data_IF_237878654975
#
_entry.id   IF_237878654975
#
_cell.length_a   1.000
_cell.length_b   1.000
_cell.length_c   1.000
_cell.angle_alpha   90.00
_cell.angle_beta   90.00
_cell.angle_gamma   90.00
#
_symmetry.space_group_name_H-M   'P 1'
#
loop_
_entity.id
_entity.type
_entity.pdbx_description
1 polymer ?
#
# COMPACT_ATOMS: atom_id res chain seq x y z
N UNK A 1 1.01 82.63 41.91
CA UNK A 1 1.83 83.84 41.17
C UNK A 1 1.10 83.95 40.11
N UNK A 2 0.72 84.47 39.25
CA UNK A 2 0.07 85.32 37.70
C UNK A 2 -0.68 83.67 37.19
N UNK A 3 -2.68 84.63 37.21
CA UNK A 3 -3.10 83.98 36.21
C UNK A 3 -3.24 84.68 35.41
N UNK A 4 -3.74 84.42 33.92
CA UNK A 4 -3.93 84.93 32.43
C UNK A 4 -5.05 84.48 31.95
N UNK A 5 -5.82 84.64 31.32
CA UNK A 5 -6.71 84.41 31.26
C UNK A 5 -7.49 84.23 29.73
N UNK A 6 -7.93 83.58 28.93
CA UNK A 6 -8.94 83.70 28.03
C UNK A 6 -8.34 84.08 26.80
N UNK A 7 -9.06 82.84 25.38
CA UNK A 7 -9.52 83.29 24.15
C UNK A 7 -9.41 82.17 23.10
N UNK A 8 -10.10 81.02 23.00
CA UNK A 8 -11.53 81.01 22.23
C UNK A 8 -11.58 81.28 21.06
N UNK A 9 -12.02 80.32 19.94
CA UNK A 9 -12.11 80.30 18.36
C UNK A 9 -11.46 79.62 17.37
N UNK A 10 -11.84 79.00 16.73
CA UNK A 10 -12.68 78.19 16.28
C UNK A 10 -12.45 77.25 15.21
N UNK A 11 -13.30 76.12 14.76
CA UNK A 11 -12.97 75.29 14.00
C UNK A 11 -13.02 75.76 12.15
N UNK A 12 -12.65 74.66 11.52
CA UNK A 12 -13.03 74.48 10.31
C UNK A 12 -13.39 73.06 10.34
N UNK A 13 -14.69 72.83 9.98
CA UNK A 13 -15.05 71.51 9.07
C UNK A 13 -14.55 71.60 7.79
N UNK A 14 -14.11 70.43 7.55
CA UNK A 14 -13.50 70.38 5.63
C UNK A 14 -12.31 69.34 5.55
N UNK A 15 -12.76 67.92 5.42
CA UNK A 15 -12.04 67.19 4.97
C UNK A 15 -12.27 66.06 4.32
N UNK A 16 -13.26 65.79 3.34
CA UNK A 16 -13.23 64.92 2.65
C UNK A 16 -13.76 62.90 3.38
N UNK A 17 -14.58 62.79 3.08
CA UNK A 17 -14.59 60.80 3.32
C UNK A 17 -14.45 60.61 2.08
N UNK A 18 -12.93 60.41 1.85
CA UNK A 18 -12.93 59.26 0.92
C UNK A 18 -13.74 57.70 1.17
N UNK A 19 -14.57 57.32 0.82
CA UNK A 19 -15.07 55.86 1.12
C UNK A 19 -13.90 55.24 0.27
N UNK A 20 -13.09 54.69 1.09
CA UNK A 20 -11.89 53.24 0.53
C UNK A 20 -12.81 52.46 0.00
N UNK A 21 -12.30 52.16 -0.86
CA UNK A 21 -13.13 50.95 -1.86
C UNK A 21 -12.51 49.52 -0.62
N UNK A 22 -13.51 49.05 0.24
CA UNK A 22 -14.06 48.03 0.32
C UNK A 22 -13.22 46.61 -0.45
N UNK A 23 -11.45 46.54 -0.49
CA UNK A 23 -11.14 45.02 -0.71
C UNK A 23 -12.35 44.18 0.56
N UNK A 24 -12.49 43.12 -0.16
CA UNK A 24 -13.56 41.94 0.61
C UNK A 24 -12.53 41.12 0.75
N UNK A 25 -10.92 41.06 0.43
CA UNK A 25 -10.14 40.08 0.69
C UNK A 25 -9.18 40.58 1.84
N UNK A 26 -9.53 40.11 3.04
CA UNK A 26 -9.02 40.33 4.40
C UNK A 26 -7.73 39.16 4.28
N UNK A 27 -6.38 39.36 4.25
CA UNK A 27 -5.03 38.05 4.33
C UNK A 27 -5.09 38.01 6.19
N UNK A 28 -5.00 37.30 6.35
CA UNK A 28 -4.72 36.64 7.85
C UNK A 28 -3.38 35.91 7.68
N UNK A 29 -2.87 35.91 8.44
CA UNK A 29 -1.40 35.01 9.03
C UNK A 29 -2.15 34.16 10.11
N UNK A 30 -1.93 32.85 9.57
CA UNK A 30 -2.05 31.76 10.64
C UNK A 30 -0.96 31.15 10.86
N UNK A 31 -0.63 30.70 11.96
CA UNK A 31 0.35 29.95 12.55
C UNK A 31 -0.52 28.24 12.54
N UNK A 32 0.69 27.37 11.39
CA UNK A 32 -0.04 26.27 11.58
C UNK A 32 1.19 25.67 12.34
N UNK A 33 0.99 24.86 12.97
CA UNK A 33 2.13 24.10 14.10
C UNK A 33 2.72 23.06 13.13
N UNK A 34 3.87 22.81 12.69
CA UNK A 34 4.93 21.86 11.60
C UNK A 34 4.48 20.39 12.16
N UNK A 35 4.26 20.16 13.26
CA UNK A 35 3.58 18.60 13.98
C UNK A 35 2.22 18.60 13.33
N UNK A 36 1.48 19.68 13.05
CA UNK A 36 -0.18 19.28 12.14
C UNK A 36 0.18 19.32 10.65
N UNK A 37 1.37 19.18 10.10
CA UNK A 37 0.93 19.12 8.66
C UNK A 37 2.07 17.64 8.07
N UNK A 38 0.58 16.45 7.84
CA UNK A 38 0.87 15.57 6.99
C UNK A 38 1.70 15.92 5.89
N UNK A 39 2.62 15.94 4.93
CA UNK A 39 3.04 15.89 3.89
C UNK A 39 2.93 13.96 3.36
N UNK A 40 2.15 14.04 2.27
CA UNK A 40 2.25 12.48 1.71
C UNK A 40 2.55 12.79 0.42
N UNK A 41 3.63 12.26 -0.07
CA UNK A 41 4.58 12.09 -1.21
C UNK A 41 3.50 11.38 -1.98
N UNK A 42 3.41 11.68 -3.23
CA UNK A 42 2.57 10.72 -4.02
C UNK A 42 3.42 9.63 -4.79
N UNK A 43 2.90 8.16 -4.94
CA UNK A 43 3.27 7.19 -5.09
C UNK A 43 4.19 7.48 -6.29
N UNK A 44 5.40 6.33 -5.97
CA UNK A 44 6.13 6.48 -7.26
C UNK A 44 5.79 5.89 -8.42
N UNK A 45 6.03 6.27 -9.48
CA UNK A 45 5.26 5.90 -10.81
C UNK A 45 6.46 4.28 -11.31
N UNK A 46 7.46 4.44 -11.02
CA UNK A 46 8.64 3.41 -11.57
C UNK A 46 8.93 2.39 -10.19
N UNK A 47 8.74 1.49 -10.20
CA UNK A 47 8.98 0.20 -9.52
C UNK A 47 10.26 -0.11 -9.67
N UNK A 48 11.32 -0.53 -8.42
CA UNK A 48 12.87 -0.67 -8.45
C UNK A 48 12.63 -1.32 -7.10
N UNK A 49 13.95 -2.13 -7.39
CA UNK A 49 14.27 -3.71 -5.81
C UNK A 49 14.02 -2.84 -4.75
N UNK A 50 14.21 -0.94 -4.37
CA UNK A 50 14.00 -0.64 -3.40
C UNK A 50 12.98 -0.14 -2.65
N UNK A 51 11.75 -0.19 -3.74
CA UNK A 51 10.41 0.63 -3.34
C UNK A 51 9.39 -0.77 -3.29
N UNK A 52 9.19 -1.74 -4.56
CA UNK A 52 8.64 -2.40 -4.90
C UNK A 52 7.92 -3.42 -3.68
N UNK A 53 8.19 -3.63 -2.40
CA UNK A 53 8.01 -4.44 -1.41
C UNK A 53 7.13 -3.40 -0.88
N UNK A 54 7.59 -1.87 -0.40
CA UNK A 54 6.27 -1.05 0.27
C UNK A 54 5.20 -0.63 -0.79
N UNK A 55 5.03 -1.44 -2.34
CA UNK A 55 4.02 -0.68 -3.33
C UNK A 55 3.58 -1.88 -3.30
N UNK A 56 3.92 -3.03 -3.41
CA UNK A 56 2.86 -3.97 -3.98
C UNK A 56 2.96 -5.27 -2.68
N UNK A 57 3.56 -5.16 -1.90
CA UNK A 57 3.90 -6.46 -0.87
C UNK A 57 4.94 -7.42 -1.19
N UNK A 58 5.35 -7.59 -2.56
CA UNK A 58 6.01 -8.53 -3.03
C UNK A 58 7.66 -8.08 -2.42
N UNK A 59 8.18 -9.08 -1.99
CA UNK A 59 9.45 -9.36 -1.20
C UNK A 59 10.87 -8.66 -2.81
N UNK A 60 11.60 -8.12 -2.53
CA UNK A 60 12.45 -7.88 -3.77
C UNK A 60 13.13 -8.91 -4.39
N UNK A 61 13.45 -9.59 -3.80
CA UNK A 61 14.25 -10.68 -4.48
C UNK A 61 12.71 -11.72 -5.72
N UNK A 62 12.44 -12.00 -4.99
CA UNK A 62 11.07 -12.55 -5.72
C UNK A 62 10.91 -11.90 -7.37
N UNK A 63 10.62 -10.23 -7.32
CA UNK A 63 10.37 -9.02 -7.68
C UNK A 63 11.87 -8.98 -8.99
N UNK A 64 13.03 -9.48 -8.83
CA UNK A 64 14.30 -9.64 -9.38
C UNK A 64 14.24 -11.12 -10.50
N UNK A 65 13.84 -11.82 -9.76
CA UNK A 65 13.63 -13.20 -10.21
C UNK A 65 12.43 -13.20 -11.48
N UNK A 66 11.37 -13.07 -10.73
CA UNK A 66 10.23 -12.83 -12.01
C UNK A 66 10.81 -11.74 -13.38
N UNK A 67 11.53 -10.83 -13.16
CA UNK A 67 11.56 -9.72 -14.58
C UNK A 67 12.66 -9.98 -14.72
N UNK A 68 13.71 -11.45 -14.32
CA UNK A 68 14.88 -11.68 -14.91
C UNK A 68 14.30 -13.04 -15.85
N UNK A 69 13.14 -13.51 -15.33
CA UNK A 69 12.66 -14.87 -15.74
C UNK A 69 12.61 -14.60 -17.73
N UNK A 70 12.87 -15.52 -18.49
CA UNK A 70 13.07 -15.71 -19.72
C UNK A 70 11.10 -15.89 -20.23
N UNK A 71 10.74 -14.69 -21.21
CA UNK A 71 9.64 -14.41 -21.43
C UNK A 71 8.59 -13.71 -20.65
N UNK A 72 9.49 -13.25 -19.69
CA UNK A 72 8.74 -11.64 -19.03
C UNK A 72 7.96 -10.74 -19.79
N UNK A 73 6.26 -10.65 -19.51
CA UNK A 73 5.82 -9.64 -20.35
C UNK A 73 5.88 -8.14 -20.69
N UNK A 74 6.82 -7.67 -19.43
CA UNK A 74 6.42 -6.34 -19.56
C UNK A 74 7.75 -5.50 -19.74
N UNK A 75 7.71 -4.62 -20.32
CA UNK A 75 8.93 -4.18 -20.52
C UNK A 75 9.91 -3.45 -19.11
N UNK A 76 11.04 -3.83 -19.17
CA UNK A 76 12.18 -3.77 -17.89
C UNK A 76 13.06 -2.36 -18.59
N UNK A 77 13.24 -1.51 -18.18
CA UNK A 77 14.38 -0.39 -18.21
C UNK A 77 15.31 -0.75 -17.18
N UNK A 78 16.67 -0.42 -18.32
CA UNK A 78 18.05 -0.95 -16.89
C UNK A 78 18.59 0.22 -17.61
N UNK A 79 19.10 1.06 -16.17
CA UNK A 79 19.98 2.22 -15.79
C UNK A 79 21.18 1.82 -14.80
N UNK A 80 22.21 0.62 -15.59
CA UNK A 80 23.27 0.21 -15.21
C UNK A 80 22.97 -1.21 -14.76
N UNK A 81 23.35 -1.39 -12.99
CA UNK A 81 22.83 -2.46 -12.30
C UNK A 81 20.97 -2.18 -12.25
N UNK A 82 20.72 -1.01 -12.07
CA UNK A 82 19.39 -0.62 -11.73
C UNK A 82 18.50 -1.44 -12.86
N UNK A 83 17.12 -1.58 -12.06
CA UNK A 83 16.02 -2.46 -12.93
C UNK A 83 14.50 -1.65 -12.78
N UNK A 84 13.99 -1.30 -13.73
CA UNK A 84 12.94 -0.30 -13.75
C UNK A 84 11.51 -1.27 -14.14
N UNK A 85 10.61 -0.89 -13.74
CA UNK A 85 9.27 -1.31 -14.21
C UNK A 85 8.13 -0.59 -13.82
N UNK A 86 7.54 -0.25 -15.17
CA UNK A 86 5.87 0.68 -14.39
C UNK A 86 5.30 0.30 -13.59
N UNK A 87 4.71 0.96 -12.74
CA UNK A 87 4.06 0.46 -11.38
C UNK A 87 2.68 -0.30 -12.32
N UNK A 88 2.19 0.58 -12.80
CA UNK A 88 0.79 0.10 -13.03
C UNK A 88 0.34 -0.71 -13.60
N UNK A 89 1.47 -1.06 -14.96
CA UNK A 89 1.98 -2.71 -15.63
C UNK A 89 1.59 -3.63 -15.17
N UNK A 90 3.00 -3.32 -14.10
CA UNK A 90 3.59 -4.65 -13.04
C UNK A 90 2.27 -5.05 -12.09
N UNK A 91 1.58 -4.01 -11.79
CA UNK A 91 0.41 -4.36 -10.56
C UNK A 91 -1.07 -5.82 -11.90
N UNK A 92 -1.30 -4.35 -12.31
CA UNK A 92 -2.06 -4.98 -13.84
C UNK A 92 -1.60 -6.46 -14.18
N UNK A 93 -0.35 -6.65 -13.90
CA UNK A 93 0.07 -8.36 -14.33
C UNK A 93 0.02 -9.04 -13.10
N UNK A 94 0.51 -8.67 -11.82
CA UNK A 94 0.05 -9.15 -10.98
C UNK A 94 -1.53 -9.50 -10.40
N UNK A 95 -2.25 -9.01 -10.93
CA UNK A 95 -3.85 -9.00 -10.76
C UNK A 95 -4.34 -9.87 -11.37
N UNK A 96 -3.67 -9.82 -13.02
CA UNK A 96 -4.30 -11.02 -14.20
C UNK A 96 -3.55 -12.73 -13.79
N UNK A 97 -2.19 -12.40 -13.26
CA UNK A 97 -1.60 -14.10 -12.37
C UNK A 97 -2.08 -14.39 -11.14
N UNK A 98 -2.92 -13.47 -10.78
CA UNK A 98 -4.12 -13.76 -9.38
C UNK A 98 -5.25 -14.06 -9.64
N UNK A 99 -6.03 -13.77 -10.96
CA UNK A 99 -7.22 -13.76 -11.49
C UNK A 99 -7.00 -14.97 -12.29
N UNK A 100 -5.81 -15.67 -13.33
CA UNK A 100 -5.63 -16.76 -13.57
C UNK A 100 -5.84 -18.17 -12.95
N UNK A 101 -6.71 -18.94 -13.11
CA UNK A 101 -6.30 -20.23 -12.31
C UNK A 101 -4.85 -20.71 -12.74
N UNK A 102 -4.04 -21.13 -11.77
CA UNK A 102 -2.95 -21.40 -12.44
C UNK A 102 -3.10 -22.80 -12.76
N UNK A 103 -2.69 -22.78 -14.61
CA UNK A 103 -2.82 -24.33 -15.69
C UNK A 103 -2.27 -25.35 -14.59
N UNK A 104 -1.93 -25.09 -13.18
CA UNK A 104 -1.40 -26.21 -12.83
C UNK A 104 -2.34 -27.01 -12.12
N UNK A 105 -3.86 -27.04 -12.09
CA UNK A 105 -4.54 -27.57 -11.62
C UNK A 105 -5.37 -28.51 -12.77
N UNK A 106 -5.28 -27.74 -13.98
CA UNK A 106 -5.80 -28.78 -14.66
C UNK A 106 -4.86 -29.73 -15.64
N UNK A 107 -3.17 -28.99 -14.76
CA UNK A 107 -2.08 -30.12 -15.83
C UNK A 107 -2.01 -31.14 -14.38
N UNK A 108 -2.42 -31.08 -13.00
CA UNK A 108 -2.63 -32.17 -11.88
C UNK A 108 -4.05 -33.10 -12.74
N UNK A 109 -5.07 -32.37 -12.96
CA UNK A 109 -6.01 -33.43 -13.13
C UNK A 109 -5.79 -33.84 -14.46
N UNK A 110 -5.29 -33.84 -15.12
CA UNK A 110 -4.80 -34.43 -16.43
C UNK A 110 -3.99 -35.25 -16.43
N UNK A 111 -3.02 -35.31 -15.54
CA UNK A 111 -1.88 -35.95 -14.91
C UNK A 111 -2.54 -37.18 -14.24
N UNK A 112 -3.57 -36.92 -13.21
CA UNK A 112 -4.39 -37.70 -12.65
C UNK A 112 -5.00 -38.60 -13.07
N UNK A 113 -6.12 -38.19 -14.39
CA UNK A 113 -6.51 -38.68 -15.52
C UNK A 113 -5.39 -39.96 -16.33
N UNK A 114 -4.51 -39.36 -16.45
CA UNK A 114 -3.48 -40.50 -17.06
C UNK A 114 -2.91 -41.22 -16.66
N UNK A 115 -2.87 -41.10 -14.88
CA UNK A 115 -2.23 -42.20 -13.99
C UNK A 115 -3.47 -43.13 -13.48
N UNK A 116 -4.96 -42.74 -13.88
CA UNK A 116 -6.12 -43.58 -13.43
C UNK A 116 -6.21 -44.09 -14.60
N UNK A 117 -5.90 -44.08 -15.92
CA UNK A 117 -5.82 -44.94 -16.95
C UNK A 117 -5.13 -46.15 -17.15
N UNK A 118 -3.80 -45.59 -16.73
CA UNK A 118 -2.93 -46.41 -16.31
C UNK A 118 -3.18 -47.46 -15.72
N UNK A 119 -3.57 -46.99 -14.13
CA UNK A 119 -3.82 -48.13 -13.11
C UNK A 119 -4.94 -49.12 -13.32
N UNK A 120 -6.24 -48.69 -14.25
CA UNK A 120 -7.57 -49.09 -14.40
C UNK A 120 -7.00 -50.30 -15.76
N UNK A 121 -5.47 -50.20 -16.51
CA UNK A 121 -5.22 -50.99 -17.75
C UNK A 121 -4.26 -51.93 -17.01
N UNK A 122 -4.05 -51.52 -15.47
CA UNK A 122 -3.40 -53.05 -15.00
C UNK A 122 -4.62 -53.53 -13.71
N UNK A 123 -5.70 -53.39 -13.80
CA UNK A 123 -6.57 -53.46 -13.67
C UNK A 123 -7.05 -52.97 -11.78
N UNK A 124 -6.32 -52.03 -11.64
CA UNK A 124 -6.55 -51.43 -10.30
C UNK A 124 -6.84 -50.53 -10.37
N UNK A 125 -7.76 -50.14 -8.79
CA UNK A 125 -8.35 -48.72 -8.80
C UNK A 125 -7.89 -47.88 -8.15
N UNK A 126 -7.60 -46.41 -8.72
CA UNK A 126 -7.02 -45.26 -7.46
C UNK A 126 -7.89 -44.88 -5.97
N UNK A 127 -6.97 -45.18 -5.28
CA UNK A 127 -7.07 -45.11 -3.79
C UNK A 127 -7.31 -43.62 -3.71
N UNK A 128 -8.46 -42.76 -3.38
CA UNK A 128 -8.57 -41.37 -3.25
C UNK A 128 -8.50 -41.12 -1.73
N UNK A 129 -6.86 -41.23 -1.38
CA UNK A 129 -6.56 -40.50 -0.24
C UNK A 129 -6.55 -39.10 0.01
N UNK A 130 -7.29 -39.11 1.07
CA UNK A 130 -7.51 -37.76 1.57
C UNK A 130 -6.33 -36.76 2.10
N UNK A 131 -5.75 -35.62 1.39
CA UNK A 131 -5.14 -35.05 1.69
C UNK A 131 -4.89 -35.11 3.06
N UNK A 132 -3.53 -35.61 3.63
CA UNK A 132 -3.06 -35.28 4.64
C UNK A 132 -2.58 -34.31 5.23
N UNK A 133 -3.52 -32.54 4.77
CA UNK A 133 -3.35 -31.35 5.20
C UNK A 133 -2.34 -31.49 6.50
N UNK A 134 -1.38 -31.17 6.97
CA UNK A 134 -0.28 -31.52 7.91
C UNK A 134 -1.03 -30.88 9.29
N UNK A 135 -1.76 -31.81 10.16
CA UNK A 135 -1.99 -31.63 11.48
C UNK A 135 -2.67 -30.72 12.03
N UNK A 136 -3.28 -30.28 12.46
CA UNK A 136 -3.46 -29.71 13.27
C UNK A 136 -3.25 -29.91 14.28
N UNK A 137 -2.17 -29.51 15.16
CA UNK A 137 -1.99 -29.57 16.83
C UNK A 137 -3.28 -29.73 17.39
N UNK A 138 -3.00 -30.77 18.78
CA UNK A 138 -3.84 -31.21 19.28
C UNK A 138 -3.78 -30.13 20.27
N UNK A 139 -4.51 -29.33 20.81
CA UNK A 139 -5.13 -28.38 21.97
C UNK A 139 -4.24 -29.24 23.08
N UNK A 140 -3.71 -28.89 23.70
CA UNK A 140 -2.79 -29.70 25.00
C UNK A 140 -3.55 -29.95 26.52
N UNK A 141 -4.49 -30.50 26.38
CA UNK A 141 -4.90 -30.98 26.95
C UNK A 141 -4.75 -32.08 28.76
N UNK A 142 -3.79 -31.31 29.39
CA UNK A 142 -3.10 -31.43 30.78
C UNK A 142 -2.53 -30.64 31.25
N UNK A 143 -2.39 -29.97 32.92
CA UNK A 143 -2.96 -31.79 33.80
C UNK A 143 -3.91 -30.30 34.96
N UNK A 144 -5.01 -30.22 35.66
CA UNK A 144 -5.22 -29.61 37.00
C UNK A 144 -3.86 -30.42 38.03
N UNK A 145 -3.28 -29.51 38.80
CA UNK A 145 -2.30 -29.96 39.76
C UNK A 145 -3.31 -30.18 40.95
N UNK A 146 -3.13 -31.70 41.52
CA UNK A 146 -3.84 -32.28 42.81
C UNK A 146 -2.59 -32.14 43.71
N UNK A 147 -2.34 -30.99 44.47
CA UNK A 147 -1.60 -30.81 45.45
C UNK A 147 -2.35 -31.91 47.08
N UNK A 148 -1.42 -32.82 47.36
CA UNK A 148 -1.92 -33.99 48.31
C UNK A 148 -0.81 -33.16 49.38
N UNK A 149 -0.59 -32.75 50.42
CA UNK A 149 -0.20 -32.41 51.34
C UNK A 149 -0.53 -33.21 52.64
N UNK A 150 0.54 -33.86 53.19
CA UNK A 150 0.37 -35.11 54.39
C UNK A 150 -0.08 -34.44 55.60
#
# INVERSE_FOLDING_TARGET
MRATDRLVMERPLGGSQRLGTINPTATATLAIPLDGLTITAPQPEMLSQKNVEAVTGIPARIFLDTIRAPGFPLPVAKLGKLRLVQREAFVAYLQALATQPAPRRDAEAEERTRVAAVLASAGLEPVRCARTDRASAPLDGARRGRLRQK
#
